data_IF_979201533647
#
_entry.id   IF_979201533647
#
_cell.length_a   1.000
_cell.length_b   1.000
_cell.length_c   1.000
_cell.angle_alpha   90.00
_cell.angle_beta   90.00
_cell.angle_gamma   90.00
#
_symmetry.space_group_name_H-M   'P 1'
#
loop_
_entity.id
_entity.type
_entity.pdbx_description
1 polymer ?
#
# COMPACT_ATOMS: atom_id res chain seq x y z
N UNK A 1 4.13 -11.93 -63.43
CA UNK A 1 4.66 -10.40 -64.01
C UNK A 1 5.01 -10.32 -62.46
N UNK A 2 5.88 -10.67 -61.39
CA UNK A 2 7.55 -10.48 -61.86
C UNK A 2 8.21 -9.43 -62.31
N UNK A 3 8.50 -8.56 -61.46
CA UNK A 3 9.64 -7.73 -61.63
C UNK A 3 10.53 -7.76 -60.55
N UNK A 4 11.85 -8.18 -60.10
CA UNK A 4 13.01 -7.99 -59.29
C UNK A 4 13.47 -6.58 -59.62
N UNK A 5 13.77 -6.58 -58.83
CA UNK A 5 15.43 -4.90 -58.68
C UNK A 5 16.09 -4.29 -57.45
N UNK A 6 16.72 -4.84 -56.33
CA UNK A 6 17.96 -4.56 -56.25
C UNK A 6 17.92 -2.78 -55.99
N UNK A 7 19.09 -2.22 -54.98
CA UNK A 7 19.56 -3.06 -53.70
C UNK A 7 20.51 -1.95 -53.67
N UNK A 8 20.68 -1.10 -52.62
CA UNK A 8 22.15 -0.69 -51.95
C UNK A 8 21.30 0.14 -50.51
N UNK A 9 21.98 -0.02 -49.77
CA UNK A 9 23.50 -0.41 -49.18
C UNK A 9 23.91 0.97 -48.50
N UNK A 10 23.49 1.13 -47.12
CA UNK A 10 23.91 2.51 -46.46
C UNK A 10 23.86 1.61 -44.84
N UNK A 11 25.05 0.84 -44.31
CA UNK A 11 25.15 0.88 -42.96
C UNK A 11 25.34 1.77 -41.79
N UNK A 12 24.66 2.35 -40.84
CA UNK A 12 24.61 2.78 -39.52
C UNK A 12 24.90 1.61 -38.57
N UNK A 13 25.76 1.77 -37.83
CA UNK A 13 26.39 1.44 -36.55
C UNK A 13 25.27 1.08 -35.94
N UNK A 14 24.65 -0.13 -34.94
CA UNK A 14 23.99 -0.09 -34.00
C UNK A 14 24.58 -0.24 -32.94
N UNK A 15 25.39 -0.09 -32.37
CA UNK A 15 26.05 -0.71 -31.02
C UNK A 15 24.87 -1.14 -29.95
N UNK A 16 23.95 -2.48 -30.21
CA UNK A 16 23.33 -2.92 -29.66
C UNK A 16 23.61 -3.78 -28.57
N UNK A 17 24.05 -2.38 -27.22
CA UNK A 17 23.28 -3.76 -26.03
C UNK A 17 22.43 -3.82 -25.59
N UNK A 18 21.85 -5.26 -25.56
CA UNK A 18 20.72 -6.08 -25.85
C UNK A 18 20.64 -5.98 -24.06
N UNK A 19 19.89 -4.87 -23.23
CA UNK A 19 18.87 -4.67 -22.38
C UNK A 19 18.22 -5.97 -22.40
N UNK A 20 18.62 -7.13 -21.21
CA UNK A 20 17.08 -7.63 -20.95
C UNK A 20 15.99 -7.11 -20.62
N UNK A 21 15.10 -6.90 -20.85
CA UNK A 21 13.49 -6.46 -20.12
C UNK A 21 12.97 -7.61 -20.31
N UNK A 22 13.22 -8.08 -19.37
CA UNK A 22 12.03 -9.33 -18.92
C UNK A 22 11.02 -9.22 -18.23
N UNK A 23 9.88 -9.03 -19.19
CA UNK A 23 8.38 -8.66 -18.43
C UNK A 23 8.06 -10.31 -18.33
N UNK A 24 7.27 -10.23 -16.73
CA UNK A 24 6.91 -11.79 -16.24
C UNK A 24 5.33 -11.14 -16.06
N UNK A 25 4.44 -11.07 -17.03
CA UNK A 25 3.34 -11.17 -17.06
C UNK A 25 2.71 -12.56 -15.93
N UNK A 26 2.34 -11.98 -14.76
CA UNK A 26 1.79 -13.04 -13.96
C UNK A 26 -0.08 -13.29 -14.77
N UNK A 27 0.13 -14.02 -15.50
CA UNK A 27 -1.34 -14.59 -15.81
C UNK A 27 -1.49 -16.16 -16.41
N UNK A 28 -1.54 -17.30 -15.60
CA UNK A 28 -1.56 -18.49 -15.49
C UNK A 28 -1.72 -19.04 -14.04
N UNK A 29 -3.19 -19.45 -13.42
CA UNK A 29 -3.33 -20.28 -12.62
C UNK A 29 -2.82 -21.83 -13.16
N UNK A 30 -1.54 -21.92 -12.18
CA UNK A 30 -1.10 -23.61 -11.81
C UNK A 30 -1.38 -23.90 -10.50
N UNK A 31 -1.68 -25.20 -10.35
CA UNK A 31 -2.07 -25.60 -9.11
C UNK A 31 -0.59 -25.96 -8.30
N UNK A 32 -0.86 -25.69 -7.10
CA UNK A 32 0.50 -25.85 -6.11
C UNK A 32 1.36 -26.68 -6.34
N UNK A 33 2.56 -26.18 -6.19
CA UNK A 33 3.62 -27.32 -6.60
C UNK A 33 3.98 -27.76 -5.06
N UNK A 34 4.69 -29.18 -4.86
CA UNK A 34 5.26 -30.04 -4.16
C UNK A 34 5.31 -29.31 -3.11
N UNK A 35 6.69 -28.17 -3.59
CA UNK A 35 7.27 -27.14 -2.93
C UNK A 35 6.35 -26.32 -1.71
N UNK A 36 4.78 -25.74 -2.29
CA UNK A 36 4.12 -25.12 -1.76
C UNK A 36 3.11 -25.64 -0.41
N UNK A 37 3.27 -27.04 -0.71
CA UNK A 37 2.65 -28.28 0.09
C UNK A 37 3.45 -28.11 1.21
N UNK A 38 5.41 -28.17 1.00
CA UNK A 38 6.25 -28.45 2.07
C UNK A 38 6.02 -27.09 2.99
N UNK A 39 6.11 -25.83 1.72
CA UNK A 39 5.77 -25.00 2.85
C UNK A 39 4.27 -24.64 3.82
N UNK A 40 3.06 -25.09 3.27
CA UNK A 40 2.30 -24.88 4.60
C UNK A 40 2.52 -26.29 5.44
N UNK A 41 3.34 -27.40 5.16
CA UNK A 41 3.80 -28.91 6.24
C UNK A 41 4.66 -27.90 7.34
N UNK A 42 5.88 -27.40 6.75
CA UNK A 42 6.90 -26.67 7.91
C UNK A 42 6.64 -25.82 8.60
N UNK A 43 5.21 -25.18 8.30
CA UNK A 43 4.69 -24.09 9.29
C UNK A 43 4.24 -24.96 10.35
N UNK A 44 3.54 -26.04 10.59
CA UNK A 44 3.11 -27.08 11.48
C UNK A 44 3.95 -27.54 12.31
N UNK A 45 5.17 -27.49 11.81
CA UNK A 45 6.26 -28.02 13.18
C UNK A 45 7.46 -27.31 13.36
N UNK A 46 6.77 -26.60 14.55
CA UNK A 46 7.90 -25.57 15.77
C UNK A 46 9.37 -25.70 15.13
N UNK A 47 9.72 -23.63 15.23
CA UNK A 47 10.79 -23.42 15.38
C UNK A 47 10.99 -22.22 16.69
N UNK A 48 10.83 -22.74 18.43
CA UNK A 48 10.83 -21.90 19.31
C UNK A 48 12.29 -21.14 19.22
N UNK A 49 13.01 -20.21 18.94
CA UNK A 49 13.86 -19.67 19.63
C UNK A 49 14.22 -17.96 19.88
N UNK A 50 13.42 -17.42 21.18
CA UNK A 50 13.75 -16.18 21.69
C UNK A 50 13.73 -14.62 20.84
N UNK A 51 12.39 -14.45 21.09
CA UNK A 51 11.48 -13.04 21.74
C UNK A 51 10.23 -13.33 22.12
N UNK A 52 10.06 -13.94 23.52
CA UNK A 52 8.48 -13.97 24.14
C UNK A 52 7.59 -12.35 23.81
N UNK A 53 7.23 -12.29 22.32
CA UNK A 53 5.86 -11.22 22.68
C UNK A 53 4.51 -12.31 22.80
N UNK A 54 3.79 -11.65 24.18
CA UNK A 54 2.71 -12.80 23.83
C UNK A 54 2.04 -13.54 22.49
N UNK A 55 2.00 -14.93 22.93
CA UNK A 55 1.34 -15.41 21.20
C UNK A 55 -0.20 -14.37 21.03
N UNK A 56 0.16 -13.37 20.15
CA UNK A 56 -0.68 -12.74 19.62
C UNK A 56 -1.73 -13.43 18.87
N UNK A 57 -2.82 -14.37 19.29
CA UNK A 57 -3.82 -15.57 19.26
C UNK A 57 -4.52 -14.55 17.74
N UNK A 58 -4.05 -15.48 17.23
CA UNK A 58 -4.68 -15.29 14.96
C UNK A 58 -5.95 -15.19 14.94
N UNK A 59 -6.71 -14.81 15.93
CA UNK A 59 -7.93 -14.88 15.86
C UNK A 59 -8.32 -13.28 16.01
N UNK A 60 -7.33 -12.28 16.29
CA UNK A 60 -8.29 -11.07 17.13
C UNK A 60 -7.72 -9.68 15.94
N UNK A 61 -7.21 -9.69 14.63
CA UNK A 61 -7.05 -8.77 13.91
C UNK A 61 -7.28 -8.55 12.69
N UNK A 62 -9.21 -8.72 12.67
CA UNK A 62 -10.05 -8.44 11.50
C UNK A 62 -10.44 -7.17 11.24
N UNK A 63 -9.86 -5.89 11.92
CA UNK A 63 -10.70 -4.87 11.23
C UNK A 63 -9.08 -3.77 11.72
N UNK A 64 -7.99 -3.96 12.17
CA UNK A 64 -6.60 -3.09 12.61
C UNK A 64 -5.72 -2.32 11.35
N UNK A 65 -6.08 -1.97 10.65
CA UNK A 65 -4.97 -1.40 9.45
C UNK A 65 -3.69 -1.33 9.87
N UNK A 66 -3.46 0.15 11.43
CA UNK A 66 -2.46 0.26 11.54
C UNK A 66 -1.19 -0.91 11.91
N UNK A 67 -1.44 -2.12 12.91
CA UNK A 67 -0.47 -2.98 12.75
C UNK A 67 -0.47 -4.14 11.98
N UNK A 68 -1.52 -4.00 11.32
CA UNK A 68 -1.09 -4.75 10.50
C UNK A 68 -0.50 -4.48 8.83
N UNK A 69 -0.27 -3.09 8.73
CA UNK A 69 0.59 -2.50 7.76
C UNK A 69 1.95 -2.71 8.71
N UNK A 70 1.93 -2.57 9.74
CA UNK A 70 3.18 -2.83 10.49
C UNK A 70 4.07 -4.52 10.66
N UNK A 71 2.59 -4.91 10.73
CA UNK A 71 3.64 -6.47 10.22
C UNK A 71 4.08 -6.88 9.12
N UNK A 72 3.35 -6.20 8.21
CA UNK A 72 3.88 -6.70 6.84
C UNK A 72 4.85 -6.07 6.56
N UNK A 73 5.29 -4.78 6.92
CA UNK A 73 6.64 -4.13 6.91
C UNK A 73 7.90 -4.92 7.52
N UNK A 74 7.50 -5.12 8.71
CA UNK A 74 8.35 -6.32 9.49
C UNK A 74 8.48 -7.45 8.82
N UNK A 75 7.60 -8.42 8.51
CA UNK A 75 7.86 -9.34 8.24
C UNK A 75 8.49 -9.28 6.56
N UNK A 76 8.32 -8.51 6.24
CA UNK A 76 8.93 -8.24 4.90
C UNK A 76 10.22 -7.77 4.63
N UNK A 77 10.66 -7.33 5.98
CA UNK A 77 12.27 -6.77 6.79
C UNK A 77 12.74 -8.26 6.74
N UNK A 78 11.85 -8.78 7.76
CA UNK A 78 12.46 -10.09 8.43
C UNK A 78 12.99 -11.05 7.10
N UNK A 79 11.92 -11.48 6.12
CA UNK A 79 11.85 -12.29 5.04
C UNK A 79 13.13 -11.47 4.11
N UNK A 80 13.67 -10.31 3.87
CA UNK A 80 14.93 -9.79 3.06
C UNK A 80 15.97 -10.45 3.90
N UNK A 81 15.83 -9.76 4.97
CA UNK A 81 16.89 -10.38 6.00
C UNK A 81 17.11 -12.22 6.22
N UNK A 82 16.63 -12.71 6.30
CA UNK A 82 16.25 -14.22 6.12
C UNK A 82 17.24 -14.91 4.34
N UNK A 83 16.86 -14.25 3.69
CA UNK A 83 17.63 -14.34 2.51
C UNK A 83 18.94 -13.73 2.12
N UNK A 84 19.23 -12.60 2.92
CA UNK A 84 20.49 -12.23 3.04
C UNK A 84 20.40 -11.21 1.96
N UNK A 85 18.94 -11.14 1.43
CA UNK A 85 19.54 -9.56 0.53
C UNK A 85 19.03 -8.53 0.39
N UNK A 86 19.94 -7.86 2.09
CA UNK A 86 19.66 -6.60 2.25
C UNK A 86 19.86 -5.25 1.24
N UNK A 87 20.78 -5.61 0.25
CA UNK A 87 21.23 -4.62 -0.39
C UNK A 87 20.34 -4.77 -1.49
N UNK A 88 19.12 -5.03 -1.52
CA UNK A 88 18.09 -4.60 -2.82
C UNK A 88 16.54 -4.00 -1.93
N UNK A 89 16.21 -3.00 -2.74
CA UNK A 89 15.00 -2.43 -2.05
C UNK A 89 13.96 -3.81 -2.11
N UNK A 90 12.77 -3.45 -1.45
CA UNK A 90 11.65 -3.94 -1.32
C UNK A 90 10.45 -3.34 -1.19
N UNK A 91 9.91 -3.51 -2.43
CA UNK A 91 8.63 -3.08 -3.17
C UNK A 91 7.22 -3.08 -1.97
N UNK A 92 6.52 -2.41 -1.29
CA UNK A 92 5.81 -2.78 -1.10
C UNK A 92 4.58 -1.83 -1.43
N UNK A 93 3.50 -2.62 -2.30
CA UNK A 93 2.31 -1.65 -2.69
C UNK A 93 0.92 -2.58 -2.80
N UNK A 94 0.13 -1.96 -3.20
CA UNK A 94 -1.45 -2.37 -2.87
C UNK A 94 -2.44 -0.82 -2.10
N UNK A 95 -3.57 -1.69 -2.39
CA UNK A 95 -4.45 -0.68 -1.40
C UNK A 95 -4.35 -0.91 -0.41
N UNK A 96 -4.14 0.09 0.57
CA UNK A 96 -3.98 -0.07 1.86
C UNK A 96 -4.97 0.33 3.23
N UNK A 97 -6.05 1.21 2.61
CA UNK A 97 -7.43 1.16 2.62
C UNK A 97 -7.10 2.85 3.96
N UNK A 98 -6.27 3.21 4.00
CA UNK A 98 -5.53 4.27 4.61
C UNK A 98 -5.62 5.66 4.05
N UNK A 99 -5.80 7.00 4.34
CA UNK A 99 -5.53 8.16 3.79
C UNK A 99 -3.90 8.77 4.09
N UNK A 100 -3.35 10.36 3.31
CA UNK A 100 -2.04 10.21 4.06
C UNK A 100 -2.08 10.92 5.08
N UNK A 101 -3.41 11.35 5.69
CA UNK A 101 -3.51 12.27 6.72
C UNK A 101 -3.35 10.96 8.42
N UNK A 102 -3.65 9.45 7.93
CA UNK A 102 -4.45 8.27 8.75
C UNK A 102 -3.07 8.09 9.93
N UNK A 103 -3.19 7.62 11.24
CA UNK A 103 -1.98 6.95 11.34
C UNK A 103 -1.03 6.12 10.72
N UNK A 104 -1.97 5.22 10.58
CA UNK A 104 -0.84 3.91 9.31
C UNK A 104 0.14 4.72 8.74
N UNK A 105 -0.25 5.40 7.73
CA UNK A 105 0.49 6.35 7.23
C UNK A 105 1.40 7.06 7.55
N UNK A 106 1.27 7.88 8.80
CA UNK A 106 2.07 8.74 9.57
C UNK A 106 3.04 7.66 10.35
N UNK A 107 2.91 6.19 10.57
CA UNK A 107 3.82 5.69 11.34
C UNK A 107 4.94 4.81 10.20
N UNK A 108 4.17 4.58 9.14
CA UNK A 108 4.55 3.60 7.87
C UNK A 108 5.79 4.80 7.59
N UNK A 109 5.68 5.79 7.59
CA UNK A 109 6.91 7.04 6.90
C UNK A 109 7.77 7.57 8.12
N UNK A 110 7.35 7.51 8.80
CA UNK A 110 7.92 7.55 10.01
C UNK A 110 7.82 9.09 10.72
N UNK A 111 6.73 9.35 9.88
CA UNK A 111 5.98 11.02 11.04
C UNK A 111 5.49 10.86 12.41
N UNK A 112 5.39 11.61 13.25
CA UNK A 112 4.89 11.65 15.04
C UNK A 112 3.02 11.60 14.67
N UNK A 113 3.16 10.59 15.23
CA UNK A 113 1.18 10.59 15.61
C UNK A 113 0.89 12.08 15.97
N UNK A 114 -0.05 12.39 15.39
CA UNK A 114 -1.11 13.54 15.88
C UNK A 114 -2.14 13.56 16.83
N UNK A 115 -2.57 14.48 17.58
CA UNK A 115 -3.81 14.48 18.35
C UNK A 115 -4.87 13.52 18.15
N UNK A 116 -5.40 13.95 16.52
CA UNK A 116 -6.75 13.67 16.42
C UNK A 116 -6.02 12.31 15.71
N UNK A 117 -5.27 11.99 15.17
CA UNK A 117 -4.93 10.63 14.25
C UNK A 117 -4.96 9.94 15.75
N UNK A 118 -4.52 10.25 16.57
CA UNK A 118 -4.38 9.22 18.16
C UNK A 118 -6.06 8.92 18.48
N UNK A 119 -6.77 10.29 18.75
CA UNK A 119 -8.25 9.79 18.80
C UNK A 119 -8.89 8.90 17.68
N UNK A 120 -8.91 9.10 16.37
CA UNK A 120 -9.14 8.30 15.69
C UNK A 120 -8.68 6.72 15.83
N UNK A 121 -7.47 6.50 15.91
CA UNK A 121 -6.89 5.50 16.33
C UNK A 121 -7.63 4.60 17.40
N UNK A 122 -7.81 5.60 18.35
CA UNK A 122 -8.42 4.47 19.60
C UNK A 122 -9.92 4.61 19.64
N UNK A 123 -10.81 5.17 18.36
CA UNK A 123 -12.10 5.09 18.71
C UNK A 123 -12.33 3.83 17.32
N UNK A 124 -11.51 3.47 17.01
CA UNK A 124 -11.25 2.62 15.66
C UNK A 124 -10.68 1.17 16.45
N UNK A 125 -10.68 0.89 18.04
CA UNK A 125 -10.10 -0.11 18.61
C UNK A 125 -11.50 -0.89 18.88
N UNK A 126 -12.14 -1.98 18.03
CA UNK A 126 -13.32 -2.48 18.32
C UNK A 126 -12.92 -3.93 17.86
N UNK A 127 -13.46 -5.04 18.58
CA UNK A 127 -13.84 -6.46 19.04
C UNK A 127 -14.79 -6.83 18.15
N UNK A 128 -14.35 -7.87 17.11
CA UNK A 128 -15.95 -8.06 16.15
C UNK A 128 -16.19 -9.22 16.55
N UNK A 129 -17.53 -9.54 16.56
CA UNK A 129 -18.09 -11.13 17.24
C UNK A 129 -17.43 -12.31 16.54
N UNK A 130 -16.79 -12.62 15.81
CA UNK A 130 -16.17 -13.19 15.15
C UNK A 130 -14.67 -13.81 15.97
N UNK A 131 -14.59 -12.66 16.64
CA UNK A 131 -12.84 -12.82 17.81
C UNK A 131 -14.05 -13.17 19.08
N UNK A 132 -14.93 -12.28 19.33
CA UNK A 132 -15.71 -11.92 20.76
C UNK A 132 -17.03 -12.59 20.52
N UNK A 133 -17.58 -14.02 20.71
CA UNK A 133 -18.63 -13.97 20.47
C UNK A 133 -20.24 -13.86 21.39
N UNK A 134 -19.86 -13.05 22.57
CA UNK A 134 -20.36 -12.64 23.12
C UNK A 134 -20.92 -11.14 22.69
N UNK A 135 -20.72 -10.32 21.57
CA UNK A 135 -21.01 -9.69 20.88
C UNK A 135 -22.11 -9.56 20.07
N UNK A 136 -23.19 -8.58 20.45
CA UNK A 136 -24.03 -8.88 19.56
C UNK A 136 -23.91 -8.99 17.75
N UNK A 137 -24.48 -10.24 16.84
CA UNK A 137 -24.87 -10.05 15.77
C UNK A 137 -25.33 -9.52 15.24
N UNK A 138 -25.09 -7.84 14.49
CA UNK A 138 -26.44 -6.93 13.82
C UNK A 138 -26.84 -8.03 12.62
N UNK A 139 -27.93 -7.77 13.36
CA UNK A 139 -29.10 -8.58 12.03
C UNK A 139 -29.25 -7.01 10.95
N UNK A 140 -28.38 -7.59 9.90
CA UNK A 140 -29.16 -6.54 8.39
C UNK A 140 -30.31 -6.47 8.25
N UNK A 141 -31.32 -6.17 8.20
CA UNK A 141 -32.54 -6.06 8.07
C UNK A 141 -32.50 -5.05 6.47
N UNK A 142 -32.47 -6.02 5.24
CA UNK A 142 -32.19 -5.72 3.52
C UNK A 142 -32.79 -4.22 3.43
N UNK A 143 -32.56 -3.23 3.30
CA UNK A 143 -32.83 -1.77 3.49
C UNK A 143 -33.28 -2.04 2.01
N UNK A 144 -34.27 -1.83 1.35
CA UNK A 144 -35.01 -1.69 -0.12
C UNK A 144 -34.12 0.10 -0.15
N UNK A 145 -33.27 -0.34 -2.06
CA UNK A 145 -33.17 0.54 -2.52
C UNK A 145 -34.45 1.71 -2.60
N UNK A 146 -34.39 2.85 -2.46
CA UNK A 146 -34.97 3.48 -3.03
C UNK A 146 -34.98 5.43 -2.12
N UNK A 147 -34.32 5.67 -2.11
CA UNK A 147 -34.38 7.52 -1.69
C UNK A 147 -34.01 8.52 -0.93
N UNK A 148 -32.93 9.45 -1.40
CA UNK A 148 -32.34 10.35 -0.98
C UNK A 148 -31.68 10.71 0.45
N UNK A 149 -30.57 10.83 0.48
CA UNK A 149 -29.48 11.29 1.17
C UNK A 149 -29.05 9.93 1.87
N UNK A 150 -28.74 8.96 0.60
CA UNK A 150 -27.95 7.72 1.07
C UNK A 150 -27.21 7.84 2.51
N UNK A 151 -26.88 7.38 3.78
CA UNK A 151 -26.01 7.37 4.38
C UNK A 151 -25.39 6.54 4.36
N UNK A 152 -24.08 6.74 4.01
CA UNK A 152 -22.75 5.22 3.66
C UNK A 152 -22.94 4.58 4.60
N UNK A 153 -23.49 2.81 4.22
CA UNK A 153 -23.18 1.81 4.90
C UNK A 153 -22.41 1.57 5.58
N UNK A 154 -21.22 1.34 5.39
CA UNK A 154 -20.00 1.11 5.66
C UNK A 154 -18.91 2.12 6.61
N UNK A 155 -19.55 3.59 6.79
CA UNK A 155 -19.80 4.35 8.28
C UNK A 155 -19.69 3.30 9.88
N UNK A 156 -20.77 2.64 9.85
CA UNK A 156 -21.02 2.14 10.85
C UNK A 156 -20.49 0.67 11.02
N UNK A 157 -19.23 0.74 11.97
CA UNK A 157 -18.89 -0.70 12.59
C UNK A 157 -19.72 -1.58 13.02
N UNK A 158 -20.18 -2.27 12.44
CA UNK A 158 -21.70 -3.54 13.04
C UNK A 158 -21.19 -4.83 13.45
N UNK A 159 -21.62 -5.39 14.43
CA UNK A 159 -21.32 -6.28 15.30
C UNK A 159 -19.96 -6.64 15.85
N UNK A 160 -19.87 -5.34 16.16
CA UNK A 160 -18.57 -5.14 17.28
C UNK A 160 -18.64 -4.42 18.47
N UNK A 161 -17.90 -4.66 19.52
CA UNK A 161 -17.71 -3.80 20.76
C UNK A 161 -16.75 -3.01 20.48
N UNK A 162 -16.70 -2.07 21.43
CA UNK A 162 -15.20 -1.26 22.24
C UNK A 162 -13.97 -2.22 22.57
N UNK A 163 -13.03 -2.40 22.03
CA UNK A 163 -12.15 -3.02 22.91
C UNK A 163 -11.42 -2.22 24.07
N UNK A 164 -11.19 -3.17 25.24
CA UNK A 164 -10.63 -2.94 26.13
C UNK A 164 -9.34 -3.93 26.77
N UNK A 165 -8.59 -3.24 27.36
CA UNK A 165 -7.04 -3.83 27.97
C UNK A 165 -6.81 -5.18 28.00
N UNK A 166 -8.08 -5.72 28.23
CA UNK A 166 -8.16 -7.15 28.12
C UNK A 166 -7.94 -7.41 27.06
N UNK A 167 -8.15 -7.09 25.86
CA UNK A 167 -7.72 -7.57 24.34
C UNK A 167 -7.14 -7.54 23.41
N UNK A 168 -5.76 -6.74 24.81
CA UNK A 168 -4.32 -7.10 24.07
C UNK A 168 -4.03 -6.41 22.59
N UNK A 169 -4.88 -5.27 22.47
CA UNK A 169 -4.56 -4.56 21.61
C UNK A 169 -2.93 -3.53 21.86
N UNK A 170 -2.32 -3.12 21.10
CA UNK A 170 -1.06 -2.46 21.32
C UNK A 170 -1.92 -0.96 21.61
N UNK A 171 -1.66 -0.26 23.10
CA UNK A 171 -1.59 1.13 22.61
C UNK A 171 -1.13 2.00 21.62
N UNK A 172 -1.78 3.27 21.62
CA UNK A 172 -0.81 4.41 21.24
C UNK A 172 0.53 4.40 20.89
N UNK A 173 1.19 3.89 22.46
CA UNK A 173 2.35 4.23 22.58
C UNK A 173 3.69 3.27 22.19
N UNK A 174 2.76 1.70 22.08
CA UNK A 174 3.33 0.77 22.00
C UNK A 174 3.26 0.70 20.41
N UNK A 175 2.54 1.19 19.50
CA UNK A 175 2.36 0.99 18.36
C UNK A 175 3.57 2.28 18.04
N UNK A 176 3.72 3.51 18.47
CA UNK A 176 4.68 4.15 18.39
C UNK A 176 6.08 3.29 18.67
N UNK A 177 6.30 2.93 19.76
CA UNK A 177 7.57 1.86 20.02
C UNK A 177 7.84 0.53 18.95
N UNK A 178 6.48 -0.14 18.18
CA UNK A 178 6.62 -0.84 17.51
C UNK A 178 7.32 -0.44 16.41
N UNK A 179 6.51 0.52 15.54
CA UNK A 179 6.82 0.98 14.46
C UNK A 179 8.57 1.95 14.31
N UNK A 180 8.90 2.21 15.31
CA UNK A 180 10.16 2.69 15.88
C UNK A 180 11.22 1.41 14.93
N UNK A 181 11.11 0.53 15.73
CA UNK A 181 11.86 -1.12 15.47
C UNK A 181 11.99 -1.30 13.96
N UNK A 182 10.99 -1.26 13.36
CA UNK A 182 10.94 -1.64 11.91
C UNK A 182 11.12 -0.69 10.95
N UNK A 183 12.11 -0.84 9.72
CA UNK A 183 11.90 0.20 8.36
C UNK A 183 11.22 0.79 8.08
N UNK A 184 11.79 2.12 8.15
CA UNK A 184 10.63 3.46 7.96
C UNK A 184 10.56 2.98 6.39
N UNK A 185 9.17 3.18 5.83
CA UNK A 185 9.16 3.53 4.57
C UNK A 185 9.22 4.90 3.55
N UNK A 186 9.23 4.79 2.28
CA UNK A 186 8.79 5.99 1.40
C UNK A 186 7.79 5.61 0.18
N UNK A 187 6.87 6.91 0.64
CA UNK A 187 6.23 6.51 -1.15
C UNK A 187 6.82 6.62 -2.20
N UNK A 188 6.54 6.16 -2.90
CA UNK A 188 7.36 6.71 -4.38
C UNK A 188 7.16 8.45 -4.79
N UNK A 189 5.39 8.45 -4.70
CA UNK A 189 4.20 9.47 -5.38
C UNK A 189 4.65 10.32 -4.31
N UNK A 190 4.86 10.66 -3.06
CA UNK A 190 5.21 11.78 -2.14
C UNK A 190 6.41 12.07 -2.71
N UNK A 191 7.27 11.19 -2.73
CA UNK A 191 8.57 11.65 -2.82
C UNK A 191 9.01 11.96 -4.55
N UNK A 192 8.32 11.56 -5.68
CA UNK A 192 8.66 12.28 -6.81
C UNK A 192 7.84 12.85 -7.37
N UNK A 193 6.56 13.39 -6.98
CA UNK A 193 5.78 14.76 -6.79
C UNK A 193 6.59 15.74 -6.27
N UNK A 194 7.18 15.28 -5.10
CA UNK A 194 7.97 17.08 -4.37
C UNK A 194 8.42 17.28 -5.28
N UNK A 195 9.63 16.88 -6.31
CA UNK A 195 10.52 17.19 -6.78
C UNK A 195 10.35 17.66 -7.87
N UNK A 196 8.71 17.58 -8.46
CA UNK A 196 7.92 18.65 -9.55
C UNK A 196 8.06 19.82 -9.64
N UNK A 197 8.93 20.68 -10.51
CA UNK A 197 8.48 21.92 -10.38
C UNK A 197 7.51 22.29 -10.68
N UNK A 198 6.61 21.71 -11.85
CA UNK A 198 5.46 22.47 -12.47
C UNK A 198 4.75 21.49 -12.30
N UNK A 199 3.45 21.14 -11.23
CA UNK A 199 2.50 19.99 -11.23
C UNK A 199 1.05 20.19 -12.10
N UNK A 200 1.64 21.58 -13.22
CA UNK A 200 0.84 21.65 -14.03
C UNK A 200 -0.97 21.50 -14.27
N UNK A 201 -1.09 21.74 -13.00
CA UNK A 201 -3.22 21.63 -12.83
C UNK A 201 -3.21 20.14 -12.15
N UNK A 202 -2.03 19.25 -12.22
CA UNK A 202 -2.45 17.65 -11.16
C UNK A 202 -3.14 17.75 -9.61
N UNK A 203 -3.76 17.88 -9.10
CA UNK A 203 -3.91 17.83 -7.59
C UNK A 203 -3.44 16.97 -6.70
N UNK A 204 -2.68 17.27 -5.68
CA UNK A 204 -2.24 16.75 -4.84
C UNK A 204 -3.04 16.23 -3.62
N UNK A 205 -3.27 15.02 -2.89
CA UNK A 205 -4.00 15.27 -1.05
C UNK A 205 -3.12 16.73 -0.40
N UNK A 206 -2.37 17.13 -0.33
CA UNK A 206 -1.90 18.20 0.50
C UNK A 206 -2.90 19.67 0.15
N UNK A 207 -3.22 19.54 -1.44
CA UNK A 207 -4.03 20.80 -1.99
C UNK A 207 -5.76 20.53 -1.64
N UNK A 208 -6.16 19.32 -0.96
CA UNK A 208 -7.45 19.48 -0.55
C UNK A 208 -7.58 18.76 0.65
N UNK A 209 -6.42 18.56 1.43
CA UNK A 209 -6.52 18.55 2.85
C UNK A 209 -5.33 18.69 3.33
N UNK A 210 -5.33 19.73 4.20
CA UNK A 210 -4.45 20.74 4.92
C UNK A 210 -3.49 19.48 5.61
N UNK A 211 -2.09 19.42 5.57
CA UNK A 211 -1.57 18.84 6.02
C UNK A 211 -0.63 19.40 6.70
N UNK A 212 0.22 19.22 7.66
CA UNK A 212 1.06 20.29 8.21
C UNK A 212 2.79 20.88 7.65
N UNK A 213 3.36 21.63 7.13
CA UNK A 213 4.21 21.71 6.45
C UNK A 213 5.61 20.73 6.03
N UNK A 214 5.90 19.74 7.05
CA UNK A 214 6.58 19.08 7.48
C UNK A 214 6.24 17.89 7.63
N UNK A 215 4.76 17.47 7.18
CA UNK A 215 4.39 16.17 7.17
C UNK A 215 4.56 16.06 5.92
N UNK A 216 4.29 13.96 5.78
CA UNK A 216 5.09 13.35 4.50
C UNK A 216 3.12 13.49 4.25
N UNK A 217 3.20 13.10 2.70
CA UNK A 217 1.74 12.09 2.35
C UNK A 217 1.17 13.48 1.42
N UNK A 218 1.52 14.87 1.73
CA UNK A 218 1.37 16.14 0.83
C UNK A 218 1.29 15.89 -0.68
N UNK A 219 2.39 15.57 -1.40
CA UNK A 219 2.61 15.29 -2.17
C UNK A 219 2.37 13.81 -3.13
N UNK A 220 1.30 13.23 -2.48
CA UNK A 220 0.33 11.75 -2.67
C UNK A 220 -0.55 12.42 -3.99
N UNK A 221 -1.01 11.42 -4.57
CA UNK A 221 -1.91 12.04 -5.77
C UNK A 221 -3.64 12.49 -5.21
N UNK A 222 -4.11 13.23 -5.54
CA UNK A 222 -5.62 13.60 -4.81
C UNK A 222 -6.23 12.56 -4.68
N UNK A 223 -6.32 11.16 -5.53
CA UNK A 223 -7.25 10.60 -5.28
C UNK A 223 -6.40 9.12 -5.95
N UNK A 224 -7.00 7.97 -5.35
CA UNK A 224 -6.52 6.76 -6.19
C UNK A 224 -7.66 5.83 -6.33
N UNK A 225 -8.81 6.23 -5.21
CA UNK A 225 -10.25 5.78 -5.41
C UNK A 225 -10.94 6.92 -5.55
N UNK A 226 -11.55 6.74 -6.48
CA UNK A 226 -13.06 7.42 -7.39
C UNK A 226 -14.17 7.57 -7.65
N UNK A 227 -14.91 6.66 -6.23
CA UNK A 227 -16.27 6.20 -6.55
C UNK A 227 -16.99 7.37 -6.05
N UNK A 228 -18.50 7.46 -6.47
CA UNK A 228 -19.36 7.89 -6.15
C UNK A 228 -19.47 8.83 -4.97
N UNK A 229 -19.69 7.64 -3.91
CA UNK A 229 -19.72 7.88 -2.51
C UNK A 229 -18.22 8.43 -1.46
N UNK A 230 -17.21 7.68 -1.86
CA UNK A 230 -15.91 7.94 -1.75
C UNK A 230 -15.04 7.91 -2.60
N UNK A 231 -14.10 9.14 -2.51
CA UNK A 231 -13.11 9.69 -3.74
C UNK A 231 -11.69 10.10 -2.22
N UNK A 232 -10.89 9.14 -2.36
CA UNK A 232 -9.52 9.46 -1.41
C UNK A 232 -8.61 8.64 -2.34
N UNK A 233 -7.41 8.54 -1.44
CA UNK A 233 -6.01 8.08 -1.57
C UNK A 233 -6.15 6.86 -0.75
N UNK A 234 -5.98 5.35 -1.64
CA UNK A 234 -6.16 4.02 -0.60
C UNK A 234 -4.69 3.24 -1.11
N UNK A 235 -4.15 4.00 -2.39
CA UNK A 235 -3.16 3.01 -2.65
C UNK A 235 -1.69 3.25 -2.90
N UNK A 236 -1.30 2.82 -2.92
CA UNK A 236 0.67 3.43 -2.21
C UNK A 236 1.11 2.20 -2.63
N UNK A 237 2.67 2.99 -3.59
CA UNK A 237 3.83 2.18 -3.83
C UNK A 237 4.72 3.18 -2.40
N UNK A 238 5.17 2.41 -1.80
CA UNK A 238 5.96 2.07 -1.07
C UNK A 238 7.56 1.46 -1.24
N UNK A 239 8.81 2.43 -1.15
CA UNK A 239 10.20 1.53 -1.08
C UNK A 239 10.32 1.47 0.41
N UNK A 240 10.97 0.26 0.80
CA UNK A 240 11.99 -0.06 1.60
C UNK A 240 13.28 0.05 0.76
N UNK A 241 13.91 0.98 1.52
CA UNK A 241 14.99 0.96 0.63
C UNK A 241 16.38 0.15 0.95
N UNK A 242 17.73 -0.27 0.51
CA UNK A 242 18.48 -0.71 0.97
C UNK A 242 19.09 -0.59 2.02
N UNK A 243 19.67 -1.20 2.94
CA UNK A 243 20.56 -0.67 3.51
C UNK A 243 21.62 0.60 3.62
N UNK A 244 22.42 0.32 2.66
CA UNK A 244 23.06 0.99 2.40
C UNK A 244 23.18 2.32 1.30
N UNK A 245 22.12 1.97 0.90
CA UNK A 245 21.62 3.19 -0.60
C UNK A 245 20.44 3.71 -0.67
N UNK A 246 20.04 4.80 -0.82
CA UNK A 246 18.81 5.16 -1.67
C UNK A 246 18.54 5.08 -2.79
N UNK A 247 17.27 4.55 -3.37
CA UNK A 247 16.36 4.13 -4.58
C UNK A 247 15.77 5.43 -4.88
N UNK A 248 16.41 5.84 -6.54
CA UNK A 248 15.69 7.04 -6.92
C UNK A 248 14.14 6.83 -7.66
N UNK A 249 13.67 7.43 -7.83
CA UNK A 249 12.64 7.61 -8.41
C UNK A 249 12.64 8.83 -10.09
N UNK A 250 12.97 7.76 -11.05
CA UNK A 250 13.21 8.69 -11.95
C UNK A 250 12.04 9.40 -12.97
N UNK A 251 10.96 8.00 -12.80
CA UNK A 251 9.72 8.72 -13.71
C UNK A 251 8.56 8.31 -12.51
N UNK A 252 7.45 8.60 -12.68
CA UNK A 252 6.25 8.45 -12.15
C UNK A 252 5.09 8.41 -13.47
N UNK A 253 3.95 7.49 -13.71
CA UNK A 253 3.26 8.10 -14.22
C UNK A 253 2.01 8.89 -14.04
N UNK A 254 1.78 9.63 -14.75
CA UNK A 254 1.27 11.45 -14.58
C UNK A 254 -0.39 10.33 -13.80
N UNK A 255 -0.74 11.46 -12.87
CA UNK A 255 -1.91 11.27 -12.43
C UNK A 255 -3.00 11.94 -13.49
N UNK A 256 -4.31 11.30 -13.32
CA UNK A 256 -5.33 11.95 -13.99
C UNK A 256 -6.31 13.30 -13.26
N UNK A 257 -6.63 14.15 -14.15
CA UNK A 257 -7.30 14.91 -13.58
C UNK A 257 -8.62 15.18 -13.18
N UNK A 258 -8.49 15.58 -12.54
CA UNK A 258 -10.22 15.14 -11.47
C UNK A 258 -11.41 15.54 -12.47
N UNK A 259 -11.21 16.14 -13.44
CA UNK A 259 -12.42 16.64 -14.64
C UNK A 259 -12.29 14.78 -15.48
N UNK A 260 -11.54 14.14 -15.18
CA UNK A 260 -11.28 12.84 -16.34
C UNK A 260 -12.19 11.70 -15.53
N UNK A 261 -12.59 11.93 -14.67
CA UNK A 261 -12.47 11.09 -12.91
C UNK A 261 -13.94 11.22 -13.03
N UNK A 262 -14.78 12.43 -13.31
CA UNK A 262 -15.92 12.36 -13.42
C UNK A 262 -16.92 12.14 -14.10
N UNK A 263 -18.29 11.01 -13.45
CA UNK A 263 -18.65 11.23 -12.30
C UNK A 263 -18.25 10.57 -11.45
N UNK A 264 -17.68 9.87 -11.57
CA UNK A 264 -16.97 8.64 -10.68
C UNK A 264 -16.45 7.26 -11.36
N UNK A 265 -15.89 6.58 -10.71
CA UNK A 265 -15.14 4.86 -11.02
C UNK A 265 -15.99 4.25 -10.37
N UNK A 266 -16.19 2.84 -10.85
CA UNK A 266 -16.05 2.56 -12.08
C UNK A 266 -16.96 3.08 -13.75
N UNK A 267 -15.99 3.11 -14.65
CA UNK A 267 -16.72 3.89 -15.97
C UNK A 267 -16.93 2.69 -17.24
N UNK A 268 -18.04 2.61 -17.67
CA UNK A 268 -17.94 1.58 -19.00
C UNK A 268 -17.91 1.74 -20.05
N UNK A 269 -16.59 1.38 -20.86
CA UNK A 269 -15.74 1.44 -21.62
C UNK A 269 -14.88 2.76 -21.38
N UNK A 270 -14.36 3.16 -20.26
CA UNK A 270 -13.14 3.98 -19.50
C UNK A 270 -12.21 3.31 -18.68
N UNK A 271 -12.80 2.85 -17.49
CA UNK A 271 -12.36 2.51 -16.76
C UNK A 271 -13.01 1.30 -16.17
N UNK A 272 -12.75 0.40 -15.74
CA UNK A 272 -12.97 -1.46 -15.14
C UNK A 272 -13.24 -0.95 -13.35
N UNK A 273 -12.09 -0.60 -13.08
CA UNK A 273 -11.78 -0.21 -11.48
C UNK A 273 -12.69 1.10 -11.13
N UNK A 274 -13.34 1.09 -9.95
CA UNK A 274 -12.61 2.17 -9.23
C UNK A 274 -11.50 3.05 -8.53
N UNK A 275 -10.60 2.12 -8.51
CA UNK A 275 -9.34 2.43 -8.33
C UNK A 275 -8.05 2.62 -9.87
N UNK A 276 -7.16 3.59 -9.70
CA UNK A 276 -6.39 4.45 -10.52
C UNK A 276 -5.10 2.96 -10.42
N UNK A 277 -4.39 3.18 -11.73
CA UNK A 277 -2.86 2.50 -11.13
C UNK A 277 -1.97 3.67 -11.34
N UNK A 278 -1.40 3.14 -10.30
CA UNK A 278 0.00 3.93 -9.71
C UNK A 278 0.83 3.14 -10.55
N UNK A 279 1.75 3.77 -10.73
CA UNK A 279 2.97 3.02 -11.60
C UNK A 279 4.55 4.31 -11.84
N UNK A 280 5.74 3.37 -11.13
CA UNK A 280 7.10 4.20 -10.64
C UNK A 280 7.69 3.74 -11.11
N UNK A 281 9.30 4.41 -12.63
CA UNK A 281 10.04 3.64 -12.48
C UNK A 281 11.59 4.09 -11.37
N UNK A 282 12.12 3.17 -10.76
CA UNK A 282 12.88 3.04 -10.07
C UNK A 282 14.24 2.66 -10.16
N UNK A 283 15.50 3.69 -9.60
CA UNK A 283 16.81 3.87 -9.85
C UNK A 283 17.57 2.79 -8.84
N UNK A 284 18.13 1.98 -8.78
CA UNK A 284 18.85 1.37 -7.81
C UNK A 284 20.14 1.55 -8.41
N UNK A 285 20.74 2.19 -8.06
CA UNK A 285 22.39 2.55 -8.86
C UNK A 285 23.37 2.14 -7.29
N UNK A 286 23.96 1.32 -7.67
CA UNK A 286 25.05 1.15 -6.75
C UNK A 286 26.26 2.49 -7.12
N UNK A 287 26.16 3.12 -6.09
CA UNK A 287 27.57 3.81 -5.61
C UNK A 287 28.60 3.00 -6.41
N UNK A 288 29.20 3.80 -7.63
CA UNK A 288 30.72 3.20 -7.94
C UNK A 288 31.59 3.62 -7.10
N UNK A 289 32.38 2.36 -6.28
CA UNK A 289 33.44 2.79 -5.09
C UNK A 289 34.29 3.42 -6.70
N UNK A 290 34.62 4.26 -5.94
CA UNK A 290 36.05 5.20 -6.62
C UNK A 290 37.14 5.32 -6.41
#
# INVERSE_FOLDING_TARGET
>A
MDAKRRGTGGGLKEDGKTRRVGWVTCAEQRRPTDLERDFLNANRKGMRTSLQLPELDRRSLLFFIVPQAGILVRETSRFRTELKVNHWPCIISGDFNFAPDDAAYSLLVGDTLLPEQEQRLLSSYVVHFSVDPTVPRAVTAALEEGGEEAVDPDRVITSARAATPADGLLSPTELIEFFSRIPRLRSTYDFGLSKVKDLAGLQTFGSRVALGPSRRGSYEPAYTSYTHYWKTVLDYVFVMDPVDRRSDVIALLSLHRTADLEPGLPQKGVCSSDHISLAAELCCERTRES
#
